data_IF_252504134541
#
_entry.id   IF_252504134541
#
_cell.length_a   1.000
_cell.length_b   1.000
_cell.length_c   1.000
_cell.angle_alpha   90.00
_cell.angle_beta   90.00
_cell.angle_gamma   90.00
#
_symmetry.space_group_name_H-M   'P 1'
#
loop_
_entity.id
_entity.type
_entity.pdbx_description
1 polymer ?
#
# COMPACT_ATOMS: atom_id res chain seq x y z
N UNK A 1 -3.69 15.48 -3.79
CA UNK A 1 -5.16 15.58 -3.55
C UNK A 1 -5.46 16.08 -2.57
N UNK A 2 -6.39 17.62 -2.95
CA UNK A 2 -6.73 18.03 -1.72
C UNK A 2 -8.23 17.75 -1.14
N UNK A 3 -8.90 16.41 -1.89
CA UNK A 3 -9.85 15.67 -1.57
C UNK A 3 -9.43 14.26 -0.79
N UNK A 4 -8.24 14.03 -0.89
CA UNK A 4 -7.89 12.50 0.36
C UNK A 4 -8.48 12.73 1.37
N UNK A 5 -8.93 11.61 2.03
CA UNK A 5 -9.40 11.73 3.07
C UNK A 5 -8.50 11.66 4.01
N UNK A 6 -7.07 10.41 4.16
CA UNK A 6 -6.04 10.32 4.85
C UNK A 6 -4.63 10.61 4.15
N UNK A 7 -4.83 11.44 3.52
CA UNK A 7 -3.20 11.99 2.82
C UNK A 7 -1.93 11.54 3.70
N UNK A 8 -0.74 10.82 2.76
CA UNK A 8 0.47 10.82 3.23
C UNK A 8 1.34 11.75 3.84
N UNK A 9 0.73 12.98 3.92
CA UNK A 9 1.27 14.23 4.08
C UNK A 9 0.10 15.29 4.64
N UNK A 10 0.14 15.47 5.58
CA UNK A 10 -0.37 16.95 6.15
C UNK A 10 -0.40 18.17 5.35
N UNK A 11 -0.62 19.03 5.15
CA UNK A 11 -0.35 20.93 4.89
C UNK A 11 0.67 21.28 5.38
N UNK A 12 1.19 20.79 6.84
CA UNK A 12 2.28 21.55 7.61
C UNK A 12 3.58 20.48 7.04
N UNK A 13 3.13 19.38 6.69
CA UNK A 13 4.72 18.53 6.38
C UNK A 13 4.91 18.89 4.86
N UNK A 14 3.89 19.35 3.75
CA UNK A 14 4.02 19.77 2.62
C UNK A 14 4.09 21.31 2.38
N UNK A 15 4.02 22.25 3.67
CA UNK A 15 4.74 23.43 3.88
C UNK A 15 5.96 22.92 4.15
N UNK A 16 6.52 22.40 5.00
CA UNK A 16 7.80 21.83 5.23
C UNK A 16 8.58 21.56 3.98
N UNK A 17 7.98 20.34 3.56
CA UNK A 17 9.07 20.01 1.96
C UNK A 17 9.43 21.54 1.31
N UNK A 18 8.47 22.11 0.90
CA UNK A 18 8.48 23.70 -0.07
C UNK A 18 9.21 24.61 1.02
N UNK A 19 9.99 24.15 2.26
CA UNK A 19 10.37 25.31 2.69
C UNK A 19 12.36 24.67 2.75
N UNK A 20 12.21 23.51 3.08
CA UNK A 20 13.09 22.80 2.92
C UNK A 20 13.93 22.96 1.13
N UNK A 21 13.37 23.03 0.15
CA UNK A 21 13.57 22.88 -1.52
C UNK A 21 14.02 23.68 -1.30
N UNK A 22 13.55 25.48 -0.91
CA UNK A 22 13.74 26.32 -1.20
C UNK A 22 15.38 26.86 -0.45
N UNK A 23 15.37 26.13 0.69
CA UNK A 23 17.01 25.92 1.22
C UNK A 23 18.02 25.35 0.44
N UNK A 24 17.59 24.10 -0.50
CA UNK A 24 18.36 23.80 -0.96
C UNK A 24 18.57 24.11 -2.70
N UNK A 25 18.11 25.01 -2.92
CA UNK A 25 17.83 25.96 -4.34
C UNK A 25 16.72 25.73 -5.22
N UNK A 26 15.90 24.60 -4.83
CA UNK A 26 14.79 23.68 -5.54
C UNK A 26 13.79 24.68 -5.94
N UNK A 27 13.57 24.90 -6.80
CA UNK A 27 11.83 25.40 -6.72
C UNK A 27 11.09 24.18 -7.03
N UNK A 28 10.18 24.32 -6.27
CA UNK A 28 9.21 23.60 -5.35
C UNK A 28 7.83 24.07 -5.72
N UNK A 29 7.16 23.25 -6.56
CA UNK A 29 5.42 23.43 -6.86
C UNK A 29 4.90 22.50 -6.41
N UNK A 30 3.75 22.56 -5.75
CA UNK A 30 2.22 21.88 -5.70
C UNK A 30 1.44 21.64 -6.88
N UNK A 31 1.22 20.25 -7.11
CA UNK A 31 0.49 20.31 -8.36
C UNK A 31 -0.75 18.83 -7.87
N UNK A 32 -1.61 19.25 -8.71
CA UNK A 32 -2.60 18.28 -8.57
C UNK A 32 -3.07 17.82 -10.07
N UNK A 33 -4.22 16.47 -10.00
CA UNK A 33 -3.98 15.84 -11.15
C UNK A 33 -4.61 17.05 -12.70
N UNK A 34 -5.59 18.13 -12.05
CA UNK A 34 -5.50 19.11 -12.92
C UNK A 34 -4.17 20.04 -13.85
N UNK A 35 -3.05 19.92 -13.28
CA UNK A 35 -1.64 20.18 -13.48
C UNK A 35 -1.37 19.05 -14.55
N UNK A 36 -1.73 17.91 -14.36
CA UNK A 36 -0.88 16.77 -15.44
C UNK A 36 -0.42 17.21 -16.86
N UNK A 37 -0.89 18.18 -17.58
CA UNK A 37 -0.34 18.44 -18.67
C UNK A 37 0.56 20.30 -18.61
N UNK A 38 0.98 20.15 -17.86
CA UNK A 38 2.38 20.99 -17.23
C UNK A 38 3.24 19.74 -16.74
N UNK A 39 3.15 18.47 -16.72
CA UNK A 39 4.47 18.04 -15.36
C UNK A 39 5.35 17.66 -16.48
N UNK A 40 5.73 18.10 -17.76
CA UNK A 40 7.07 18.13 -18.60
C UNK A 40 7.65 19.12 -18.14
N UNK A 41 6.96 20.69 -17.45
CA UNK A 41 7.70 21.66 -16.88
C UNK A 41 8.56 21.16 -16.05
N UNK A 42 8.32 20.07 -15.33
CA UNK A 42 9.85 19.56 -14.05
C UNK A 42 10.57 18.84 -14.22
N UNK A 43 11.41 18.83 -13.61
CA UNK A 43 12.71 18.13 -13.92
C UNK A 43 12.74 16.45 -13.03
N UNK A 44 11.08 16.37 -12.31
CA UNK A 44 11.51 15.71 -11.06
C UNK A 44 9.84 15.86 -10.71
N UNK A 45 9.04 14.66 -10.28
CA UNK A 45 7.65 14.19 -9.22
C UNK A 45 8.01 13.97 -8.33
N UNK A 46 7.43 14.01 -7.14
CA UNK A 46 7.30 13.65 -5.71
C UNK A 46 5.79 13.68 -5.56
N UNK A 47 5.92 12.31 -5.42
CA UNK A 47 4.24 11.63 -5.32
C UNK A 47 3.91 12.09 -3.74
N UNK A 48 3.13 12.85 -3.01
CA UNK A 48 2.02 12.80 -1.57
C UNK A 48 0.82 12.49 -1.34
N UNK A 49 0.45 11.60 -2.71
CA UNK A 49 -0.85 11.38 -2.71
C UNK A 49 -1.14 9.54 -2.71
N UNK A 50 -1.99 8.84 -2.00
CA UNK A 50 -2.02 7.58 -1.74
C UNK A 50 -1.95 7.18 -3.40
N UNK A 51 -1.48 6.11 -3.48
CA UNK A 51 -0.92 5.85 -4.87
C UNK A 51 -1.97 4.09 -4.78
N UNK A 52 -2.29 3.98 -6.26
CA UNK A 52 -3.17 2.81 -6.53
C UNK A 52 -3.06 2.45 -8.12
N UNK A 53 -2.96 1.60 -8.38
CA UNK A 53 -3.34 1.26 -10.05
C UNK A 53 -3.93 1.78 -11.21
N UNK A 54 -5.15 2.17 -10.43
CA UNK A 54 -6.14 2.38 -11.04
C UNK A 54 -6.46 4.01 -10.64
N UNK A 55 -5.63 4.77 -9.79
CA UNK A 55 -5.02 6.21 -9.32
C UNK A 55 -4.84 7.57 -10.48
N UNK A 56 -5.09 8.35 -10.70
CA UNK A 56 -3.90 9.12 -11.36
C UNK A 56 -2.31 9.37 -11.17
N UNK A 57 -2.64 9.29 -10.24
CA UNK A 57 -0.86 8.93 -9.64
C UNK A 57 0.02 8.14 -9.99
N UNK A 58 -0.23 6.84 -10.60
CA UNK A 58 0.07 5.80 -11.32
C UNK A 58 0.29 6.12 -12.80
N UNK A 59 -0.50 6.82 -13.51
CA UNK A 59 -0.43 7.28 -14.84
C UNK A 59 0.16 8.67 -14.82
N UNK A 60 0.48 9.61 -14.20
CA UNK A 60 1.45 10.61 -13.65
C UNK A 60 2.86 9.87 -13.66
N UNK A 61 2.67 9.09 -12.62
CA UNK A 61 4.29 8.02 -12.18
C UNK A 61 4.71 7.39 -13.69
N UNK A 62 3.60 6.73 -14.42
CA UNK A 62 4.30 6.64 -15.77
C UNK A 62 4.78 7.64 -16.64
N UNK A 63 4.29 8.40 -16.83
CA UNK A 63 4.25 9.43 -17.72
C UNK A 63 5.70 10.14 -17.54
N UNK A 64 5.87 10.54 -16.30
CA UNK A 64 7.28 10.93 -15.81
C UNK A 64 8.19 10.43 -16.27
N UNK A 65 8.50 8.81 -15.87
CA UNK A 65 9.10 7.81 -16.30
C UNK A 65 9.64 7.75 -17.75
N UNK A 66 8.55 7.62 -18.25
CA UNK A 66 8.44 7.42 -20.07
C UNK A 66 9.33 8.87 -20.50
N UNK A 67 9.62 10.07 -19.99
CA UNK A 67 9.86 10.66 -20.29
C UNK A 67 11.24 11.18 -19.72
N UNK A 68 11.80 10.14 -19.18
CA UNK A 68 12.96 10.81 -18.42
C UNK A 68 13.36 11.03 -16.68
N UNK A 69 11.95 11.84 -16.36
CA UNK A 69 11.94 12.46 -15.18
C UNK A 69 12.25 11.71 -14.07
N UNK A 70 12.75 12.15 -13.65
CA UNK A 70 13.05 11.76 -11.75
C UNK A 70 11.48 11.60 -11.22
N UNK A 71 10.98 10.38 -10.74
CA UNK A 71 9.54 10.12 -10.02
C UNK A 71 9.78 9.36 -9.03
N UNK A 72 8.98 9.67 -7.62
CA UNK A 72 8.94 9.05 -6.52
C UNK A 72 7.95 9.19 -6.35
N UNK A 73 6.83 7.93 -6.05
CA UNK A 73 7.32 6.47 -6.10
C UNK A 73 6.89 6.47 -8.03
N UNK A 74 8.22 5.37 -8.26
CA UNK A 74 8.13 4.98 -10.20
C UNK A 74 7.27 3.85 -9.68
N UNK A 75 6.96 3.77 -11.29
CA UNK A 75 5.73 3.04 -11.69
C UNK A 75 5.70 1.16 -11.43
N UNK A 76 7.02 0.92 -10.79
CA UNK A 76 7.30 -0.16 -10.95
C UNK A 76 7.04 -0.42 -9.21
N UNK A 77 7.85 0.16 -8.56
CA UNK A 77 7.64 0.88 -6.71
C UNK A 77 5.68 0.93 -6.76
N UNK A 78 5.42 1.93 -7.38
CA UNK A 78 3.65 1.58 -7.57
C UNK A 78 3.26 -0.18 -7.18
N UNK A 79 3.33 -0.60 -8.22
CA UNK A 79 2.91 -2.09 -8.41
C UNK A 79 2.77 -2.56 -7.55
N UNK A 80 4.66 -3.46 -7.23
CA UNK A 80 4.91 -3.45 -6.50
C UNK A 80 4.60 -3.95 -5.03
N UNK A 81 4.30 -2.67 -4.49
CA UNK A 81 4.01 -2.52 -3.57
C UNK A 81 2.66 -2.15 -3.34
N UNK A 82 1.56 -1.55 -4.15
CA UNK A 82 -0.20 -1.93 -4.10
C UNK A 82 -0.65 -3.08 -3.76
N UNK A 83 0.27 -4.01 -4.51
CA UNK A 83 -0.72 -5.08 -4.75
C UNK A 83 -0.07 -6.44 -3.61
N UNK A 84 -0.98 -6.60 -2.67
CA UNK A 84 -0.20 -7.76 -1.72
C UNK A 84 -0.03 -9.06 -2.03
N UNK A 85 -1.14 -9.89 -3.58
CA UNK A 85 -0.27 -11.10 -3.85
C UNK A 85 0.56 -10.86 -4.55
N UNK A 86 1.66 -9.48 -5.17
CA UNK A 86 2.82 -9.70 -5.85
C UNK A 86 3.87 -9.07 -4.88
N UNK A 87 3.43 -8.78 -3.86
CA UNK A 87 4.30 -8.48 -3.21
C UNK A 87 4.92 -9.91 -1.92
N UNK A 88 3.82 -10.66 -1.42
CA UNK A 88 3.87 -11.83 -1.20
C UNK A 88 4.97 -12.88 -1.75
N UNK A 89 4.60 -13.20 -3.54
CA UNK A 89 4.94 -13.51 -4.13
C UNK A 89 6.68 -13.14 -4.18
N UNK A 90 6.92 -12.21 -4.05
CA UNK A 90 8.04 -11.54 -4.54
C UNK A 90 9.09 -11.46 -2.46
N UNK A 91 8.54 -11.53 -1.73
CA UNK A 91 9.11 -12.49 -0.71
C UNK A 91 8.76 -13.61 -0.59
N UNK A 92 8.77 -14.24 -1.00
CA UNK A 92 9.01 -15.95 -1.01
C UNK A 92 9.96 -16.01 -1.70
N UNK A 93 9.64 -15.78 -3.09
CA UNK A 93 11.28 -15.39 -4.28
C UNK A 93 12.73 -15.47 -3.44
N UNK A 94 12.14 -13.65 -2.85
CA UNK A 94 13.89 -13.50 -2.33
C UNK A 94 13.61 -14.00 -0.62
N UNK A 95 13.13 -14.77 -0.42
CA UNK A 95 13.03 -15.61 0.86
C UNK A 95 13.06 -14.19 1.99
N UNK A 96 12.34 -13.33 1.97
CA UNK A 96 12.33 -12.13 2.77
C UNK A 96 11.01 -12.68 4.15
N UNK A 97 11.33 -12.84 5.56
CA UNK A 97 10.30 -13.42 6.42
C UNK A 97 8.94 -12.69 6.38
N UNK A 98 8.28 -13.59 6.36
CA UNK A 98 6.86 -12.44 6.35
C UNK A 98 5.52 -13.51 6.66
N UNK A 99 4.59 -12.95 6.98
CA UNK A 99 3.50 -13.75 7.96
C UNK A 99 2.43 -14.75 6.68
N UNK A 100 2.72 -16.08 7.14
CA UNK A 100 2.12 -17.21 6.14
C UNK A 100 0.69 -16.91 5.42
N UNK A 101 1.09 -16.51 4.03
CA UNK A 101 -0.36 -16.56 3.51
C UNK A 101 -0.47 -17.40 2.48
N UNK A 102 -1.66 -17.52 2.02
CA UNK A 102 -2.38 -18.50 0.76
C UNK A 102 -3.14 -17.63 0.13
N UNK A 103 -3.55 -17.51 -1.47
CA UNK A 103 -4.65 -16.95 -2.35
C UNK A 103 -5.87 -18.25 -2.07
N UNK A 104 -6.67 -17.42 -2.21
CA UNK A 104 -8.25 -17.90 -1.87
C UNK A 104 -8.87 -16.96 -3.40
N UNK A 105 -9.28 -18.16 -3.83
CA UNK A 105 -10.20 -17.80 -4.96
C UNK A 105 -11.84 -18.41 -5.11
N UNK A 106 -12.28 -17.18 -5.48
CA UNK A 106 -14.03 -17.09 -5.53
C UNK A 106 -14.70 -18.32 -5.98
N UNK A 107 -14.28 -18.62 -7.17
CA UNK A 107 -14.47 -20.15 -7.80
C UNK A 107 -14.30 -21.72 -6.53
N UNK A 108 -13.22 -21.50 -5.96
CA UNK A 108 -13.06 -22.67 -5.44
C UNK A 108 -13.61 -22.92 -3.88
N UNK A 109 -14.26 -23.84 -3.55
CA UNK A 109 -14.83 -23.81 -2.42
C UNK A 109 -13.56 -23.78 -1.10
N UNK A 110 -14.16 -22.64 0.01
CA UNK A 110 -13.07 -22.66 0.74
C UNK A 110 -13.39 -22.71 1.83
N UNK A 111 -13.15 -23.88 2.89
CA UNK A 111 -13.94 -23.92 4.76
C UNK A 111 -12.78 -23.40 5.75
N UNK A 112 -13.25 -23.18 6.65
CA UNK A 112 -12.69 -22.10 7.56
C UNK A 112 -11.46 -23.33 8.24
N UNK A 113 -11.74 -24.62 8.24
CA UNK A 113 -10.95 -25.69 8.24
C UNK A 113 -9.55 -25.71 7.66
N UNK A 114 -9.72 -25.98 6.25
CA UNK A 114 -8.44 -26.04 5.41
C UNK A 114 -7.88 -25.01 5.49
N UNK A 115 -8.41 -23.77 6.02
CA UNK A 115 -7.45 -22.34 6.01
C UNK A 115 -6.78 -22.31 7.33
N UNK A 116 -7.53 -22.76 8.28
CA UNK A 116 -7.05 -22.58 9.63
C UNK A 116 -5.83 -23.90 9.45
N UNK A 117 -5.77 -24.76 9.33
CA UNK A 117 -4.86 -25.80 9.44
C UNK A 117 -3.55 -25.03 8.59
N UNK A 118 -3.57 -24.35 7.36
CA UNK A 118 -2.28 -24.07 7.12
C UNK A 118 -2.12 -22.90 7.92
N UNK A 119 -2.83 -21.42 8.19
CA UNK A 119 -2.42 -20.52 8.59
C UNK A 119 -2.81 -20.14 10.18
N UNK A 120 -3.42 -20.95 10.92
CA UNK A 120 -3.74 -21.14 12.34
C UNK A 120 -4.99 -20.24 12.28
N UNK A 121 -5.53 -19.87 13.70
CA UNK A 121 -6.84 -19.24 13.58
C UNK A 121 -6.36 -18.55 15.17
N UNK A 122 -6.70 -17.09 15.10
CA UNK A 122 -7.47 -16.50 13.71
C UNK A 122 -6.89 -16.37 13.04
N UNK A 123 -7.32 -15.97 11.82
CA UNK A 123 -6.51 -15.50 10.49
C UNK A 123 -7.63 -14.36 9.63
N UNK A 124 -6.52 -13.35 8.41
CA UNK A 124 -7.03 -12.59 7.96
C UNK A 124 -7.29 -12.35 6.46
N UNK A 125 -8.21 -11.72 6.63
CA UNK A 125 -8.82 -12.08 4.59
C UNK A 125 -8.62 -10.55 3.98
N UNK A 126 -7.87 -10.26 3.08
CA UNK A 126 -7.74 -9.60 2.50
C UNK A 126 -7.93 -9.27 0.74
N UNK A 127 -8.35 -8.05 0.53
CA UNK A 127 -8.31 -8.00 -0.93
C UNK A 127 -7.05 -7.38 -1.40
N UNK A 128 -6.30 -8.01 -2.86
CA UNK A 128 -5.25 -7.55 -3.44
C UNK A 128 -4.58 -5.81 -2.98
N UNK A 129 -5.74 -5.20 -3.33
CA UNK A 129 -5.37 -3.68 -3.88
C UNK A 129 -5.94 -2.51 -2.66
N UNK A 130 -6.08 -3.78 -1.67
CA UNK A 130 -6.33 -2.82 -0.78
C UNK A 130 -5.16 -1.91 0.09
N UNK A 131 -5.95 -0.75 0.76
CA UNK A 131 -4.48 0.26 1.89
C UNK A 131 -5.52 0.52 2.94
N UNK A 132 -5.22 1.51 4.20
CA UNK A 132 -5.37 1.61 5.33
C UNK A 132 -6.66 0.66 5.89
N UNK A 133 -6.28 -0.68 5.82
CA UNK A 133 -7.19 -1.66 6.30
C UNK A 133 -8.39 -1.72 6.03
N UNK A 134 -8.85 -0.63 5.05
CA UNK A 134 -10.02 -1.31 3.88
C UNK A 134 -9.68 -2.40 3.70
N UNK A 135 -10.96 -3.44 3.32
CA UNK A 135 -10.84 -4.58 2.80
C UNK A 135 -9.86 -5.77 3.43
N UNK A 136 -9.98 -5.77 4.95
CA UNK A 136 -9.89 -6.48 5.50
C UNK A 136 -10.78 -6.78 6.74
N UNK A 137 -11.37 -8.66 6.61
CA UNK A 137 -11.59 -9.30 7.63
C UNK A 137 -10.72 -10.43 8.43
N UNK A 138 -10.58 -10.08 10.02
CA UNK A 138 -10.35 -11.30 10.57
C UNK A 138 -11.74 -12.21 11.45
N UNK A 139 -10.83 -13.41 10.75
CA UNK A 139 -11.90 -14.96 10.65
C UNK A 139 -11.46 -15.50 11.73
N UNK A 140 -12.75 -16.14 12.93
CA UNK A 140 -12.18 -16.84 13.87
C UNK A 140 -12.61 -18.19 13.63
N UNK A 141 -14.48 -17.80 12.86
CA UNK A 141 -15.04 -19.45 12.43
C UNK A 141 -15.66 -19.37 11.28
N UNK A 142 -16.25 -20.18 10.76
CA UNK A 142 -16.52 -20.59 9.64
C UNK A 142 -17.74 -19.79 9.21
N UNK A 143 -18.62 -19.10 10.33
CA UNK A 143 -20.08 -18.11 9.96
C UNK A 143 -19.43 -16.95 9.53
N UNK A 144 -18.00 -16.16 10.33
CA UNK A 144 -17.30 -14.78 10.09
C UNK A 144 -16.63 -15.32 8.35
N UNK A 145 -15.97 -16.32 8.42
CA UNK A 145 -15.68 -16.67 7.10
C UNK A 145 -16.45 -16.82 5.68
N UNK A 146 -17.67 -17.33 5.85
CA UNK A 146 -18.64 -17.33 5.04
C UNK A 146 -18.98 -15.56 4.75
N UNK A 147 -19.12 -14.41 5.61
CA UNK A 147 -19.80 -13.26 5.92
C UNK A 147 -18.35 -12.42 5.09
N UNK A 148 -17.01 -12.69 5.58
CA UNK A 148 -16.28 -11.95 4.57
C UNK A 148 -15.78 -12.28 3.78
N UNK A 149 -16.17 -13.65 3.03
CA UNK A 149 -15.69 -14.36 1.51
C UNK A 149 -17.39 -13.23 0.60
N UNK A 150 -18.61 -13.41 1.03
CA UNK A 150 -19.53 -12.69 0.82
C UNK A 150 -19.01 -11.17 0.07
N UNK A 151 -18.72 -10.72 0.99
CA UNK A 151 -18.65 -9.19 1.26
C UNK A 151 -17.33 -8.73 0.22
N UNK A 152 -15.84 -9.79 0.35
CA UNK A 152 -14.59 -9.31 -0.07
C UNK A 152 -15.06 -9.81 -1.83
N UNK A 153 -15.36 -10.93 -1.98
CA UNK A 153 -15.78 -11.27 -3.71
C UNK A 153 -16.52 -10.57 -4.51
N UNK A 154 -17.37 -9.45 -3.31
CA UNK A 154 -17.63 -8.74 -4.70
C UNK A 154 -17.12 -7.67 -4.83
N UNK A 155 -15.76 -7.27 -4.02
CA UNK A 155 -15.36 -6.74 -4.43
C UNK A 155 -13.87 -6.51 -5.41
N UNK A 156 -13.16 -8.47 -5.60
CA UNK A 156 -12.22 -8.92 -5.97
C UNK A 156 -12.49 -10.76 -5.96
N UNK A 157 -12.09 -10.80 -7.39
CA UNK A 157 -12.22 -12.46 -7.70
C UNK A 157 -11.44 -13.38 -6.67
N UNK A 158 -9.80 -12.67 -5.46
CA UNK A 158 -9.28 -13.17 -5.67
C UNK A 158 -8.80 -12.59 -4.28
N UNK A 159 -8.60 -13.33 -2.75
CA UNK A 159 -8.52 -12.99 -1.98
C UNK A 159 -6.96 -13.14 -0.90
N UNK A 160 -6.24 -12.83 -0.92
CA UNK A 160 -5.15 -12.85 0.29
C UNK A 160 -5.86 -13.76 1.81
N UNK A 161 -5.42 -14.81 2.21
CA UNK A 161 -5.57 -15.40 3.65
C UNK A 161 -4.11 -15.09 4.10
N UNK A 162 -3.97 -14.84 5.20
CA UNK A 162 -2.47 -14.41 5.96
C UNK A 162 -2.95 -15.12 7.13
N UNK A 163 -2.35 -15.71 8.38
CA UNK A 163 -1.72 -15.97 9.20
C UNK A 163 -2.39 -14.13 10.32
N UNK A 164 -2.65 -14.56 11.57
CA UNK A 164 -2.68 -13.32 12.42
C UNK A 164 -1.21 -13.57 13.21
N UNK A 165 -0.66 -12.23 13.38
CA UNK A 165 0.62 -11.62 14.22
C UNK A 165 0.18 -10.76 14.49
N UNK A 166 -0.39 -10.63 16.20
CA UNK A 166 -0.36 -9.82 17.38
C UNK A 166 0.31 -9.21 17.22
N UNK A 167 0.61 -7.80 17.28
CA UNK A 167 1.47 -6.52 17.04
C UNK A 167 0.75 -5.82 18.42
N UNK A 168 1.59 -5.11 19.46
CA UNK A 168 1.62 -3.91 19.69
C UNK A 168 1.61 -2.54 18.83
N UNK A 169 2.58 -2.82 18.66
CA UNK A 169 3.62 -1.82 17.18
C UNK A 169 3.95 -2.28 16.27
N UNK A 170 4.29 -1.87 15.30
CA UNK A 170 4.78 -2.07 13.53
C UNK A 170 6.17 -1.33 14.07
N UNK A 171 6.96 -1.65 13.55
CA UNK A 171 8.02 -1.27 12.96
C UNK A 171 8.11 -0.14 12.04
N UNK A 172 8.09 1.06 11.38
CA UNK A 172 8.40 1.92 10.07
C UNK A 172 10.11 2.44 10.11
N UNK A 173 10.36 2.10 9.11
CA UNK A 173 11.40 1.97 8.47
C UNK A 173 11.77 2.52 7.33
N UNK A 174 12.60 4.11 7.60
CA UNK A 174 12.72 4.62 6.23
C UNK A 174 13.90 4.68 5.97
N UNK A 175 14.23 4.61 4.60
CA UNK A 175 14.81 4.18 3.80
C UNK A 175 15.15 5.19 2.50
N UNK A 176 16.15 5.95 2.62
CA UNK A 176 16.63 6.89 1.13
C UNK A 176 17.52 6.38 0.13
N UNK A 177 17.61 6.41 -0.74
CA UNK A 177 18.88 5.97 -1.62
C UNK A 177 19.58 4.96 -1.27
N UNK A 178 18.94 4.04 -0.92
CA UNK A 178 19.39 2.77 -0.41
C UNK A 178 20.19 2.36 1.33
N UNK A 179 19.76 4.10 1.84
CA UNK A 179 20.32 4.41 3.11
C UNK A 179 19.89 4.25 3.97
N UNK A 180 19.36 3.84 5.98
CA UNK A 180 18.75 4.09 6.25
C UNK A 180 18.26 5.51 7.07
N UNK A 181 17.81 5.81 6.78
CA UNK A 181 17.23 7.04 7.19
C UNK A 181 16.73 7.38 8.81
N UNK A 182 15.86 6.53 9.09
CA UNK A 182 15.01 6.49 10.80
C UNK A 182 14.53 4.76 10.94
N UNK A 183 13.99 4.64 12.40
CA UNK A 183 13.06 3.83 12.67
C UNK A 183 12.75 4.18 13.63
N UNK A 184 11.26 4.25 13.72
CA UNK A 184 10.00 4.31 14.51
C UNK A 184 9.41 3.23 15.05
N UNK A 185 9.02 3.14 15.92
CA UNK A 185 7.40 2.41 16.45
C UNK A 185 6.81 3.05 16.12
N UNK A 186 5.77 2.44 15.57
CA UNK A 186 4.09 2.56 15.00
C UNK A 186 2.97 2.16 16.41
N UNK A 187 2.32 2.43 17.07
CA UNK A 187 1.82 1.86 17.82
C UNK A 187 0.16 1.79 17.20
N UNK A 188 -0.46 0.57 17.74
CA UNK A 188 -1.56 0.19 16.93
C UNK A 188 -2.52 1.15 17.83
N UNK A 189 -3.68 1.60 17.07
CA UNK A 189 -4.35 2.28 17.69
C UNK A 189 -5.91 1.17 18.45
N UNK A 190 -6.05 2.00 19.34
CA UNK A 190 -6.43 1.01 20.90
C UNK A 190 -8.10 0.63 20.05
N UNK A 191 -8.19 -0.21 19.93
CA UNK A 191 -9.79 -0.44 19.76
C UNK A 191 -9.76 -1.44 18.03
N UNK A 192 -8.33 -2.09 17.86
CA UNK A 192 -8.29 -1.94 16.19
C UNK A 192 -7.93 -3.76 16.59
#
# INVERSE_FOLDING_TARGET
DPEEKFPPSNKQALNKLLEVAKKMDIHAELVTEEDAARLMEFDALFIRTTTSLNHYTFRLSQLAKQNGMVVIDDPLSIIRCTNKVYLNELFEKEKIPAPLSMLIFKSNENTFEQISEQLGSPFILKIPNGSFSFGMKKVTNEIELKAALDLLFDKSSILLAQEFTPTEFDWRIGILNGEPLFACKYYMAKGH
#
